data_IF_080067350224
#
_entry.id   IF_080067350224
#
_cell.length_a   1.000
_cell.length_b   1.000
_cell.length_c   1.000
_cell.angle_alpha   90.00
_cell.angle_beta   90.00
_cell.angle_gamma   90.00
#
_symmetry.space_group_name_H-M   'P 1'
#
loop_
_entity.id
_entity.type
_entity.pdbx_description
1 polymer ?
#
# COMPACT_ATOMS: atom_id res chain seq x y z
N UNK A 1 -5.06 10.43 -4.07
CA UNK A 1 -6.02 10.15 -2.94
C UNK A 1 -7.40 11.43 -3.21
N UNK A 2 -8.42 11.22 -2.78
CA UNK A 2 -9.51 11.79 -2.88
C UNK A 2 -9.99 12.32 -4.01
N UNK A 3 -9.64 13.36 -4.80
CA UNK A 3 -10.24 13.56 -6.15
C UNK A 3 -9.46 12.86 -7.18
N UNK A 4 -8.57 11.75 -6.99
CA UNK A 4 -7.67 11.63 -8.01
C UNK A 4 -8.26 11.28 -9.49
N UNK A 5 -9.39 10.82 -9.07
CA UNK A 5 -10.47 9.64 -10.21
C UNK A 5 -10.83 11.34 -11.03
N UNK A 6 -10.99 12.27 -10.68
CA UNK A 6 -11.44 13.81 -11.30
C UNK A 6 -10.13 14.29 -11.88
N UNK A 7 -9.04 14.41 -11.14
CA UNK A 7 -8.16 14.98 -11.66
C UNK A 7 -7.21 14.03 -12.87
N UNK A 8 -7.18 12.68 -12.85
CA UNK A 8 -6.88 12.29 -14.52
C UNK A 8 -8.24 12.54 -15.11
N UNK A 9 -9.38 12.69 -15.23
CA UNK A 9 -10.20 12.86 -15.79
C UNK A 9 -10.23 14.31 -16.39
N UNK A 10 -10.24 15.38 -16.04
CA UNK A 10 -9.95 16.60 -16.22
C UNK A 10 -8.81 17.02 -16.96
N UNK A 11 -7.67 16.46 -16.45
CA UNK A 11 -5.91 16.37 -17.05
C UNK A 11 -5.61 15.22 -17.94
N UNK A 12 -6.08 14.87 -18.94
CA UNK A 12 -6.22 13.84 -19.90
C UNK A 12 -4.24 13.55 -20.83
N UNK A 13 -4.27 14.91 -20.53
CA UNK A 13 -2.46 15.08 -21.11
C UNK A 13 -1.13 14.53 -19.60
N UNK A 14 -2.09 14.92 -18.42
CA UNK A 14 -1.27 13.98 -17.18
C UNK A 14 -1.18 12.61 -17.20
N UNK A 15 -2.59 12.44 -17.04
CA UNK A 15 -3.05 11.10 -17.14
C UNK A 15 -2.13 10.02 -17.83
N UNK A 16 -1.97 10.56 -19.64
CA UNK A 16 -1.30 9.65 -20.36
C UNK A 16 0.50 10.15 -19.99
N UNK A 17 1.05 10.88 -19.63
CA UNK A 17 2.35 11.46 -19.60
C UNK A 17 2.53 10.66 -18.03
N UNK A 18 1.70 10.19 -17.14
CA UNK A 18 2.02 9.48 -16.10
C UNK A 18 2.96 7.73 -16.41
N UNK A 19 3.59 7.76 -16.06
CA UNK A 19 4.19 6.22 -16.02
C UNK A 19 3.02 5.03 -15.07
N UNK A 20 3.20 5.43 -14.13
CA UNK A 20 1.75 4.77 -12.96
C UNK A 20 1.01 5.73 -12.05
N UNK A 21 -0.29 5.19 -12.04
CA UNK A 21 -0.81 5.52 -10.91
C UNK A 21 -0.87 4.90 -10.10
N UNK A 22 -1.33 5.75 -8.22
CA UNK A 22 -0.89 5.38 -7.16
C UNK A 22 -2.34 5.54 -6.48
N UNK A 23 -3.34 3.91 -6.60
CA UNK A 23 -4.41 4.27 -4.97
C UNK A 23 -4.11 4.02 -3.83
N UNK A 24 -5.19 4.38 -3.35
CA UNK A 24 -4.94 4.36 -1.53
C UNK A 24 -7.14 3.62 -1.45
N UNK A 25 -6.78 2.62 -1.87
CA UNK A 25 -8.71 2.58 -1.60
C UNK A 25 -9.39 3.10 -0.44
N UNK A 26 -8.47 3.58 0.53
CA UNK A 26 -9.24 3.72 2.25
C UNK A 26 -9.45 5.47 1.88
N UNK A 27 -8.83 5.91 0.66
CA UNK A 27 -8.78 7.34 0.71
C UNK A 27 -9.33 7.71 -0.71
N UNK A 28 -10.18 6.42 -1.15
CA UNK A 28 -11.21 6.97 -2.15
C UNK A 28 -12.46 7.11 -2.10
N UNK A 29 -12.64 7.77 -0.94
CA UNK A 29 -14.36 8.00 -0.84
C UNK A 29 -15.07 6.85 0.43
N UNK A 30 -16.16 7.37 0.37
CA UNK A 30 -17.45 6.43 1.30
C UNK A 30 -18.47 4.89 0.54
N UNK A 31 -19.09 4.29 1.09
CA UNK A 31 -19.99 3.09 0.55
C UNK A 31 -19.61 3.14 -1.40
N UNK A 32 -20.71 3.04 -1.84
CA UNK A 32 -20.64 2.92 -3.23
C UNK A 32 -20.50 4.40 -3.81
N UNK A 33 -19.91 5.30 -3.47
CA UNK A 33 -18.51 6.10 -4.06
C UNK A 33 -16.91 5.79 -3.75
N UNK A 34 -17.25 5.25 -2.99
CA UNK A 34 -15.46 4.79 -3.28
C UNK A 34 -15.15 3.19 -3.68
N UNK A 35 -16.47 2.93 -4.68
CA UNK A 35 -16.32 1.89 -5.49
C UNK A 35 -16.08 2.40 -6.31
N UNK A 36 -17.45 3.17 -6.94
CA UNK A 36 -16.92 3.82 -8.12
C UNK A 36 -15.77 4.96 -8.65
N UNK A 37 -15.54 5.61 -7.73
CA UNK A 37 -13.87 6.63 -8.38
C UNK A 37 -12.76 5.94 -7.74
N UNK A 38 -13.20 4.07 -7.17
CA UNK A 38 -11.75 3.22 -7.59
C UNK A 38 -11.53 2.61 -8.77
N UNK A 39 -13.15 2.28 -9.09
CA UNK A 39 -12.96 1.55 -10.65
C UNK A 39 -12.68 3.05 -12.09
N UNK A 40 -13.50 4.31 -11.78
CA UNK A 40 -13.08 5.30 -12.87
C UNK A 40 -11.05 5.34 -13.02
N UNK A 41 -10.67 5.10 -11.63
CA UNK A 41 -9.38 5.15 -11.60
C UNK A 41 -8.56 3.74 -12.91
N UNK A 42 -9.22 2.92 -12.11
CA UNK A 42 -8.68 1.75 -12.88
C UNK A 42 -9.06 1.59 -14.36
N UNK A 43 -10.36 2.03 -14.65
CA UNK A 43 -10.71 2.12 -16.07
C UNK A 43 -9.90 2.92 -16.62
N UNK A 44 -9.44 4.38 -16.16
CA UNK A 44 -8.54 5.58 -17.21
C UNK A 44 -7.05 4.82 -16.86
N UNK A 45 -6.53 3.82 -15.91
CA UNK A 45 -5.38 2.88 -16.22
C UNK A 45 -5.50 2.21 -17.27
N UNK A 46 -6.63 1.22 -17.68
CA UNK A 46 -6.78 0.52 -18.56
C UNK A 46 -7.04 1.63 -20.12
N UNK A 47 -7.53 2.25 -20.28
CA UNK A 47 -7.96 3.56 -21.32
C UNK A 47 -6.01 3.87 -21.57
N UNK A 48 -5.63 4.17 -21.11
CA UNK A 48 -3.87 4.44 -21.05
C UNK A 48 -2.60 3.48 -21.00
N UNK A 49 -3.02 2.57 -20.31
CA UNK A 49 -2.84 1.09 -20.77
C UNK A 49 -1.33 1.16 -19.31
N UNK A 50 -1.91 1.58 -18.62
CA UNK A 50 -1.05 2.14 -17.63
C UNK A 50 -0.99 0.88 -16.18
N UNK A 51 0.04 0.36 -15.60
CA UNK A 51 0.24 -0.10 -14.30
C UNK A 51 -0.14 1.09 -13.17
N UNK A 52 -0.80 0.21 -12.06
CA UNK A 52 -1.57 0.75 -10.85
C UNK A 52 -0.67 0.06 -9.76
N UNK A 53 -0.40 0.65 -8.56
CA UNK A 53 -0.10 0.54 -7.26
C UNK A 53 -1.43 0.72 -6.25
N UNK A 54 -1.57 -0.43 -5.98
CA UNK A 54 -3.31 -0.30 -5.01
C UNK A 54 -1.85 -0.66 -3.72
N UNK A 55 -1.98 0.83 -2.96
CA UNK A 55 -0.97 0.79 -1.83
C UNK A 55 -2.08 1.18 -0.35
N UNK A 56 -2.31 0.46 0.42
CA UNK A 56 -3.43 -0.11 2.06
C UNK A 56 -1.95 1.10 2.84
N UNK A 57 -2.23 2.02 3.85
CA UNK A 57 -2.00 2.40 4.58
C UNK A 57 -2.72 2.35 5.80
N UNK A 58 -2.21 1.86 7.05
CA UNK A 58 -3.03 2.18 7.83
C UNK A 58 -4.01 2.67 8.86
N UNK A 59 -3.20 4.23 8.65
CA UNK A 59 -3.93 5.34 9.13
C UNK A 59 -4.72 6.01 7.95
N UNK A 60 -4.91 5.33 7.01
CA UNK A 60 -6.17 5.75 6.45
C UNK A 60 -6.84 4.24 5.75
N UNK A 61 -7.02 3.54 7.02
CA UNK A 61 -7.86 2.14 6.66
C UNK A 61 -9.00 2.46 5.96
N UNK A 62 -9.34 1.29 6.03
CA UNK A 62 -11.21 1.31 5.39
C UNK A 62 -12.01 0.66 6.51
N UNK A 63 -12.48 1.65 7.51
CA UNK A 63 -13.24 1.60 8.57
C UNK A 63 -14.45 0.90 8.28
N UNK A 64 -14.90 0.37 7.25
CA UNK A 64 -16.03 -0.62 7.28
C UNK A 64 -15.63 -1.53 7.14
N UNK A 65 -14.35 -1.94 6.88
CA UNK A 65 -13.64 -3.64 6.60
C UNK A 65 -13.30 -3.94 8.03
N UNK A 66 -12.82 -2.85 8.40
CA UNK A 66 -12.18 -2.90 10.14
C UNK A 66 -13.63 -3.35 11.13
N UNK A 67 -14.74 -2.77 11.51
CA UNK A 67 -15.71 -3.15 12.16
C UNK A 67 -16.09 -4.65 11.97
N UNK A 68 -16.48 -4.75 10.59
CA UNK A 68 -16.91 -5.98 10.57
C UNK A 68 -15.98 -6.87 11.00
N UNK A 69 -14.59 -6.86 11.06
CA UNK A 69 -13.90 -7.96 11.13
C UNK A 69 -13.80 -7.81 12.48
N UNK A 70 -13.49 -6.76 13.36
CA UNK A 70 -13.60 -6.29 14.38
C UNK A 70 -14.84 -7.39 15.31
N UNK A 71 -16.16 -6.86 14.67
CA UNK A 71 -17.71 -7.75 15.16
C UNK A 71 -17.42 -9.08 14.88
N UNK A 72 -16.52 -9.66 13.85
CA UNK A 72 -16.85 -11.33 13.63
C UNK A 72 -15.69 -11.25 14.35
N UNK A 73 -15.20 -11.18 14.80
CA UNK A 73 -13.69 -11.56 15.97
C UNK A 73 -14.70 -11.54 17.72
N UNK A 74 -15.54 -10.39 17.85
CA UNK A 74 -16.27 -10.76 18.67
C UNK A 74 -17.12 -11.56 18.87
N UNK A 75 -17.79 -11.85 17.67
CA UNK A 75 -18.87 -12.95 18.04
C UNK A 75 -18.19 -15.13 17.72
N UNK A 76 -16.68 -14.54 17.70
CA UNK A 76 -16.16 -15.69 17.76
C UNK A 76 -15.53 -15.96 19.24
N UNK A 77 -15.93 -14.88 20.21
CA UNK A 77 -15.38 -15.23 21.42
C UNK A 77 -13.85 -14.43 21.52
N UNK A 78 -13.66 -13.38 20.66
CA UNK A 78 -12.00 -12.84 20.43
C UNK A 78 -10.68 -13.53 20.34
N UNK A 79 -10.81 -14.51 19.44
CA UNK A 79 -9.94 -15.23 19.33
C UNK A 79 -8.37 -14.07 19.06
N UNK A 80 -8.22 -13.54 18.62
CA UNK A 80 -7.08 -12.10 18.04
C UNK A 80 -7.66 -10.98 18.75
N UNK A 81 -6.44 -10.56 18.80
CA UNK A 81 -5.91 -8.79 19.63
C UNK A 81 -6.39 -8.19 18.35
N UNK A 82 -6.93 -7.03 18.92
CA UNK A 82 -6.85 -6.06 18.50
C UNK A 82 -6.17 -5.90 16.88
N UNK A 83 -4.72 -5.56 17.67
CA UNK A 83 -3.24 -5.32 16.48
C UNK A 83 -3.40 -6.56 15.21
N UNK A 84 -3.76 -7.80 15.81
CA UNK A 84 -3.83 -9.03 14.70
C UNK A 84 -5.25 -8.27 13.42
N UNK A 85 -6.67 -8.36 14.37
CA UNK A 85 -7.75 -7.72 13.20
C UNK A 85 -7.30 -6.58 12.53
N UNK A 86 -6.70 -5.67 12.56
CA UNK A 86 -6.03 -4.55 12.27
C UNK A 86 -4.82 -5.15 11.27
N UNK A 87 -4.05 -6.12 11.20
CA UNK A 87 -3.19 -6.32 10.11
C UNK A 87 -3.94 -6.77 9.10
N UNK A 88 -4.96 -7.87 9.46
CA UNK A 88 -5.67 -8.71 8.88
C UNK A 88 -6.73 -7.64 8.03
N UNK A 89 -7.42 -7.15 8.54
CA UNK A 89 -7.61 -5.80 7.53
C UNK A 89 -6.81 -5.17 6.36
N UNK A 90 -6.21 -4.97 7.20
CA UNK A 90 -4.52 -4.26 5.96
C UNK A 90 -4.75 -4.87 4.73
N UNK A 91 -4.10 -6.68 4.99
CA UNK A 91 -4.00 -7.53 3.98
C UNK A 91 -4.84 -7.72 3.04
N UNK A 92 -6.53 -8.07 4.04
CA UNK A 92 -7.40 -8.05 2.97
C UNK A 92 -8.09 -7.05 2.13
N UNK A 93 -7.52 -5.68 3.15
CA UNK A 93 -8.22 -4.38 1.92
C UNK A 93 -6.80 -4.25 0.90
N UNK A 94 -6.04 -5.06 0.67
CA UNK A 94 -4.59 -4.86 -0.76
C UNK A 94 -5.30 -5.92 -1.46
N UNK A 95 -5.73 -7.04 -1.07
CA UNK A 95 -6.26 -8.11 -1.51
C UNK A 95 -7.83 -7.87 -2.65
N UNK A 96 -8.76 -7.66 -1.78
CA UNK A 96 -9.44 -7.33 -2.46
C UNK A 96 -9.99 -6.31 -3.32
N UNK A 97 -9.01 -5.15 -2.75
CA UNK A 97 -8.57 -4.02 -3.88
C UNK A 97 -8.37 -4.75 -5.68
N UNK A 98 -7.17 -5.22 -5.12
CA UNK A 98 -6.38 -6.03 -6.63
C UNK A 98 -7.61 -7.10 -6.97
N UNK A 99 -8.54 -7.94 -6.55
CA UNK A 99 -9.38 -8.96 -6.69
C UNK A 99 -10.50 -7.88 -7.64
N UNK A 100 -10.96 -6.34 -7.27
CA UNK A 100 -12.03 -5.79 -7.94
C UNK A 100 -11.03 -5.39 -9.27
N UNK A 101 -10.23 -5.11 -9.24
CA UNK A 101 -9.33 -4.15 -10.16
C UNK A 101 -9.28 -4.90 -11.55
N UNK A 102 -8.88 -6.00 -11.56
CA UNK A 102 -8.94 -7.79 -11.83
C UNK A 102 -10.28 -7.91 -12.60
N UNK A 103 -11.65 -7.64 -11.61
CA UNK A 103 -12.63 -8.17 -12.34
C UNK A 103 -13.02 -6.96 -13.35
N UNK A 104 -12.53 -5.48 -12.90
CA UNK A 104 -13.10 -4.53 -14.15
C UNK A 104 -11.99 -4.85 -15.50
N UNK A 105 -11.36 -5.89 -15.17
CA UNK A 105 -10.28 -5.64 -16.31
C UNK A 105 -9.16 -5.45 -16.78
N UNK A 106 -8.33 -5.19 -15.60
CA UNK A 106 -6.87 -4.49 -15.28
C UNK A 106 -6.31 -5.92 -15.30
N UNK A 107 -5.71 -6.22 -16.33
CA UNK A 107 -4.41 -7.20 -15.85
C UNK A 107 -3.33 -7.38 -14.73
N UNK A 108 -3.83 -8.62 -14.58
CA UNK A 108 -2.59 -8.94 -13.57
C UNK A 108 -1.58 -8.57 -13.09
N UNK A 109 -0.57 -8.26 -14.32
CA UNK A 109 0.88 -7.83 -14.62
C UNK A 109 0.84 -6.35 -14.22
N UNK A 110 -0.17 -5.72 -14.63
CA UNK A 110 -0.23 -4.46 -14.21
C UNK A 110 -0.63 -3.78 -12.83
N UNK A 111 -0.90 -4.90 -12.13
CA UNK A 111 -0.95 -4.57 -10.27
C UNK A 111 0.21 -4.65 -9.60
N UNK A 112 -0.11 -3.58 -8.68
CA UNK A 112 1.38 -4.12 -8.03
C UNK A 112 0.63 -2.96 -6.15
N UNK A 113 0.64 -4.09 -5.55
CA UNK A 113 0.39 -4.29 -3.73
C UNK A 113 1.35 -3.54 -3.14
N UNK A 114 1.10 -2.65 -2.01
CA UNK A 114 1.50 -2.35 -1.22
C UNK A 114 0.68 -2.06 0.30
N UNK A 115 1.30 -2.50 1.50
CA UNK A 115 0.30 -2.32 2.59
C UNK A 115 1.47 -2.02 4.12
N UNK A 116 1.54 -0.72 4.06
CA UNK A 116 2.57 -0.27 4.66
C UNK A 116 1.67 0.69 6.16
N UNK A 117 2.76 -0.09 7.08
CA UNK A 117 2.46 0.58 8.55
C UNK A 117 3.92 1.15 8.98
N UNK A 118 3.94 1.53 10.63
CA UNK A 118 4.95 2.57 10.84
C UNK A 118 5.76 1.07 12.21
N UNK A 119 4.98 -0.20 12.56
CA UNK A 119 6.22 -0.75 13.27
C UNK A 119 6.00 -1.43 12.51
N UNK A 120 7.80 -1.79 12.99
CA UNK A 120 8.83 -2.90 12.41
C UNK A 120 8.14 -4.56 12.62
N UNK A 121 7.52 -5.20 13.92
CA UNK A 121 6.96 -5.67 13.76
C UNK A 121 5.71 -6.89 13.07
N UNK A 122 4.86 -5.09 12.66
CA UNK A 122 3.79 -4.89 12.16
C UNK A 122 4.16 -5.54 10.64
N UNK A 123 5.21 -4.26 9.84
CA UNK A 123 5.63 -4.39 8.51
C UNK A 123 5.98 -5.73 8.20
N UNK A 124 6.68 -6.76 9.10
CA UNK A 124 6.97 -7.79 9.00
C UNK A 124 6.12 -8.87 8.65
N UNK A 125 4.72 -9.01 9.73
CA UNK A 125 3.72 -9.54 9.67
C UNK A 125 2.79 -9.13 8.58
N UNK A 126 2.29 -8.10 8.09
CA UNK A 126 1.77 -7.44 7.37
C UNK A 126 2.53 -8.38 5.92
N UNK A 127 3.50 -8.45 5.53
CA UNK A 127 4.15 -8.10 4.22
C UNK A 127 3.93 -10.27 3.95
N UNK A 128 4.87 -10.52 5.07
CA UNK A 128 4.90 -12.40 5.31
C UNK A 128 3.20 -12.85 4.85
N UNK A 129 2.11 -12.49 5.17
CA UNK A 129 0.85 -12.82 5.57
C UNK A 129 0.78 -12.23 3.80
N UNK A 130 0.54 -10.97 3.43
CA UNK A 130 0.24 -10.66 2.21
C UNK A 130 1.34 -11.44 1.08
N UNK A 131 2.49 -11.76 1.15
CA UNK A 131 2.97 -12.77 0.07
C UNK A 131 2.60 -13.93 0.08
N UNK A 132 1.91 -14.38 1.40
CA UNK A 132 1.72 -15.82 1.09
C UNK A 132 0.18 -15.96 0.34
N UNK A 133 -0.43 -15.11 0.69
CA UNK A 133 -1.87 -14.75 -0.17
C UNK A 133 -1.71 -14.54 -1.45
N UNK A 134 -0.84 -13.93 -2.00
CA UNK A 134 -0.95 -13.13 -3.21
C UNK A 134 0.69 -13.18 -3.90
N UNK A 135 0.61 -12.90 -5.22
CA UNK A 135 1.64 -13.26 -6.13
C UNK A 135 1.89 -12.23 -6.77
N UNK A 136 1.21 -11.26 -6.56
CA UNK A 136 1.21 -9.56 -7.10
C UNK A 136 2.63 -9.10 -6.70
N UNK A 137 3.37 -7.92 -7.79
CA UNK A 137 4.54 -7.69 -7.34
C UNK A 137 4.06 -6.47 -5.95
N UNK A 138 5.30 -6.70 -5.21
CA UNK A 138 5.37 -6.24 -3.69
C UNK A 138 6.02 -4.63 -3.86
N UNK A 139 4.98 -3.45 -3.80
CA UNK A 139 6.85 -2.39 -3.28
C UNK A 139 6.21 -2.16 -1.47
N UNK A 140 7.62 -2.58 -0.98
CA UNK A 140 8.20 -2.90 0.12
C UNK A 140 8.26 -1.51 0.66
N UNK A 141 7.74 -1.45 2.31
CA UNK A 141 8.34 0.27 2.49
C UNK A 141 8.11 0.43 4.01
N UNK A 142 8.42 0.81 5.54
CA UNK A 142 8.23 1.15 6.38
C UNK A 142 7.43 3.00 6.18
N UNK A 143 6.17 2.79 6.47
CA UNK A 143 5.85 4.41 6.62
C UNK A 143 6.33 5.08 7.89
N UNK A 144 6.18 6.79 7.76
CA UNK A 144 6.55 7.02 8.76
C UNK A 144 7.79 6.95 9.76
N UNK A 145 9.22 6.58 9.30
CA UNK A 145 10.25 5.76 9.73
C UNK A 145 11.06 6.97 10.52
N UNK A 146 10.49 8.32 10.47
CA UNK A 146 10.97 9.44 11.14
C UNK A 146 12.43 10.26 10.28
N UNK A 147 12.98 10.82 11.29
CA UNK A 147 14.13 11.20 11.17
C UNK A 147 15.36 10.46 11.21
N UNK A 148 16.54 11.19 10.64
CA UNK A 148 17.59 10.61 11.18
C UNK A 148 18.06 9.30 11.29
N UNK A 149 18.84 8.59 12.10
CA UNK A 149 19.41 7.49 12.35
C UNK A 149 18.49 5.96 12.89
N UNK A 150 17.41 6.46 13.64
CA UNK A 150 16.14 6.34 13.95
C UNK A 150 15.22 5.76 12.98
N UNK A 151 15.18 6.47 11.29
CA UNK A 151 14.33 5.98 10.27
C UNK A 151 15.22 5.28 9.88
N UNK A 152 16.10 5.15 9.38
CA UNK A 152 17.62 3.94 9.01
C UNK A 152 17.13 2.82 9.49
N UNK A 153 16.99 2.77 11.26
CA UNK A 153 17.30 1.57 11.63
C UNK A 153 16.32 1.15 11.45
N UNK A 154 15.53 1.39 11.91
CA UNK A 154 14.06 1.20 11.74
C UNK A 154 13.59 0.28 10.48
N UNK A 155 13.45 1.44 9.46
CA UNK A 155 13.31 0.61 7.95
C UNK A 155 14.43 -0.55 7.57
N UNK A 156 15.56 -0.66 7.89
CA UNK A 156 16.51 -1.33 7.65
C UNK A 156 16.00 -2.66 8.41
N UNK A 157 16.15 -3.00 9.93
CA UNK A 157 15.57 -4.02 10.22
C UNK A 157 14.19 -4.53 10.03
N UNK A 158 13.37 -3.89 9.53
CA UNK A 158 12.00 -4.44 9.15
C UNK A 158 12.26 -4.96 7.61
N UNK A 159 12.71 -4.23 6.87
CA UNK A 159 12.66 -4.70 5.09
C UNK A 159 14.29 -5.84 5.31
N UNK A 160 14.62 -5.75 6.22
CA UNK A 160 16.06 -6.67 5.97
C UNK A 160 15.86 -8.39 5.90
N UNK A 161 15.15 -8.64 7.34
CA UNK A 161 14.19 -9.59 7.37
C UNK A 161 13.41 -10.18 5.92
N UNK A 162 12.04 -9.46 5.49
CA UNK A 162 11.47 -9.31 4.27
C UNK A 162 12.26 -9.66 3.30
N UNK A 163 13.33 -9.10 2.46
CA UNK A 163 13.96 -9.07 1.52
C UNK A 163 15.10 -10.56 1.78
N UNK A 164 15.34 -10.74 3.19
CA UNK A 164 16.19 -11.79 3.09
C UNK A 164 15.14 -13.14 2.84
N UNK A 165 13.46 -12.72 3.23
CA UNK A 165 12.44 -13.68 2.93
C UNK A 165 12.28 -13.57 1.44
N UNK A 166 12.63 -12.95 0.45
CA UNK A 166 12.45 -13.04 -0.63
C UNK A 166 11.42 -12.23 -0.97
N UNK A 167 10.53 -11.48 -0.15
CA UNK A 167 9.54 -10.31 -0.27
C UNK A 167 10.16 -8.85 -0.49
N UNK A 168 9.40 -8.62 -1.91
CA UNK A 168 9.56 -7.27 -2.16
C UNK A 168 9.95 -7.03 -3.23
N UNK A 169 9.75 -6.18 -4.62
CA UNK A 169 9.88 -6.38 -5.96
C UNK A 169 10.84 -4.76 -6.05
N UNK A 170 10.16 -4.17 -5.06
CA UNK A 170 10.72 -2.43 -5.38
C UNK A 170 10.28 -2.17 -4.38
N UNK A 171 11.20 -0.93 -3.08
CA UNK A 171 11.36 -0.52 -2.01
C UNK A 171 11.64 0.74 -2.05
N UNK A 172 10.88 1.63 -0.84
CA UNK A 172 10.91 3.08 -0.34
C UNK A 172 11.28 3.43 0.82
N UNK A 173 12.28 3.64 1.11
CA UNK A 173 12.52 4.13 2.58
C UNK A 173 11.54 5.28 2.87
N UNK A 174 11.08 5.67 3.18
CA UNK A 174 10.19 6.98 3.61
C UNK A 174 10.86 7.81 5.07
N UNK A 175 12.50 8.27 4.74
CA UNK A 175 13.00 8.92 5.54
C UNK A 175 12.27 10.39 5.71
N UNK A 176 11.95 11.00 6.76
CA UNK A 176 11.79 12.84 6.95
C UNK A 176 13.03 13.48 6.96
N UNK A 177 13.23 14.31 5.97
CA UNK A 177 14.12 15.03 5.63
C UNK A 177 14.97 16.08 6.83
N UNK A 178 15.88 16.69 7.47
CA UNK A 178 16.34 17.78 8.03
C UNK A 178 15.80 18.84 7.13
N UNK A 179 15.34 19.86 8.17
CA UNK A 179 14.98 21.46 7.22
C UNK A 179 16.42 21.89 6.24
N UNK A 180 16.06 21.94 5.03
CA UNK A 180 17.05 21.99 3.95
C UNK A 180 18.04 21.11 3.94
N UNK A 181 17.59 19.58 4.34
CA UNK A 181 18.10 18.47 4.04
C UNK A 181 18.15 18.08 2.49
N UNK A 182 19.19 16.97 1.86
CA UNK A 182 18.82 16.25 1.00
C UNK A 182 18.00 15.08 0.65
N UNK A 183 16.91 15.38 -0.65
CA UNK A 183 15.76 14.31 -0.44
C UNK A 183 16.05 13.11 -0.84
N UNK A 184 17.64 12.99 -1.66
CA UNK A 184 18.67 11.96 -2.20
C UNK A 184 18.59 11.11 -0.71
N UNK A 185 18.90 11.36 0.26
CA UNK A 185 19.31 10.22 1.41
C UNK A 185 18.49 9.30 1.53
N UNK A 186 17.01 9.42 1.02
CA UNK A 186 16.36 8.36 0.78
C UNK A 186 16.52 7.17 0.22
N UNK A 187 17.56 7.41 -0.83
CA UNK A 187 17.92 7.03 -2.18
C UNK A 187 18.68 6.06 -1.92
N UNK A 188 20.09 6.68 -1.15
CA UNK A 188 21.35 6.29 -0.82
C UNK A 188 20.84 4.99 -0.02
N UNK A 189 20.31 5.29 1.30
CA UNK A 189 19.71 4.34 2.28
C UNK A 189 19.28 3.93 1.68
N UNK A 190 17.73 3.51 0.58
CA UNK A 190 17.87 2.15 -0.21
C UNK A 190 19.11 1.34 -1.16
N UNK A 191 19.81 1.73 -1.86
CA UNK A 191 21.00 1.17 -2.28
C UNK A 191 21.61 0.51 -1.33
N UNK A 192 22.25 1.54 -0.35
CA UNK A 192 22.96 0.87 0.83
C UNK A 192 22.22 -0.21 1.47
N UNK A 193 20.96 -0.69 1.71
CA UNK A 193 20.33 -1.89 2.03
C UNK A 193 20.02 -2.93 1.31
N UNK A 194 20.26 -2.61 -0.15
CA UNK A 194 20.18 -3.70 -1.02
C UNK A 194 21.41 -4.50 -1.63
N UNK A 195 22.12 -3.68 -0.57
CA UNK A 195 23.72 -4.12 -1.47
C UNK A 195 24.28 -4.98 -0.52
#
# INVERSE_FOLDING_TARGET
>A
HYIGHKLLADHPSCAEALAKYRINPGNVGFKDKKDRQFAAIVEMAIRYNKPVRIGVNWGSLDQELLTRLMDDNQRRGFPLTAQEVTREAIVQSAILSAEMAEEIGLGREKIILSAKVSGVQDLIAVYTELATRSNHALHLGLTEAGMGSKGIVASSAAMGILLQQGIGDTIRISLTPEPNGDRTREVQVSQELLQ
#
